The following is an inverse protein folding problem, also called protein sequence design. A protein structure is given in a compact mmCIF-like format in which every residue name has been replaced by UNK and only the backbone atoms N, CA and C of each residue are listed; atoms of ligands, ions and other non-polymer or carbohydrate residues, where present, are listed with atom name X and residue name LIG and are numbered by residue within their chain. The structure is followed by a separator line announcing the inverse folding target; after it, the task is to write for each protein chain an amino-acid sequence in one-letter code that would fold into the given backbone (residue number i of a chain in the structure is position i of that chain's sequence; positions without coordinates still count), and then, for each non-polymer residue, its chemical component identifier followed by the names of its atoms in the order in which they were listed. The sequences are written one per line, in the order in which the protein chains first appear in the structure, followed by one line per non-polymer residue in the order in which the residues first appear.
data_IF_164981360232
#
_entry.id   IF_164981360232
#
_cell.length_a   1.000
_cell.length_b   1.000
_cell.length_c   1.000
_cell.angle_alpha   90.00
_cell.angle_beta   90.00
_cell.angle_gamma   90.00
#
_symmetry.space_group_name_H-M   'P 1'
#
loop_
_entity.id
_entity.type
_entity.pdbx_description
1 polymer ?
#
# COMPACT_ATOMS: atom_id res chain seq x y z
N UNK A 1 -13.19 -9.18 -14.53
CA UNK A 1 -12.52 -8.93 -13.00
C UNK A 1 -13.53 -9.73 -12.12
N UNK A 2 -12.53 -10.76 -11.60
CA UNK A 2 -13.54 -11.07 -10.48
C UNK A 2 -14.09 -10.26 -9.48
N UNK A 3 -15.85 -10.51 -8.81
CA UNK A 3 -16.11 -10.00 -7.93
C UNK A 3 -15.51 -9.59 -6.55
N UNK A 4 -15.40 -10.72 -6.51
CA UNK A 4 -14.53 -10.89 -5.32
C UNK A 4 -12.64 -10.37 -5.25
N UNK A 5 -12.23 -9.73 -5.99
CA UNK A 5 -11.16 -9.08 -6.10
C UNK A 5 -11.43 -7.77 -6.57
N UNK A 6 -12.68 -6.84 -6.88
CA UNK A 6 -13.47 -5.51 -6.59
C UNK A 6 -13.17 -5.41 -5.37
N UNK A 7 -14.18 -6.49 -4.56
CA UNK A 7 -14.70 -5.83 -3.52
C UNK A 7 -13.36 -5.57 -2.08
N UNK A 8 -12.45 -6.39 -2.29
CA UNK A 8 -11.27 -6.36 -1.91
C UNK A 8 -10.56 -5.06 -2.19
N UNK A 9 -10.52 -4.89 -3.49
CA UNK A 9 -10.32 -3.55 -3.87
C UNK A 9 -10.93 -2.26 -2.96
N UNK A 10 -11.84 -2.51 -3.22
CA UNK A 10 -12.46 -1.27 -2.45
C UNK A 10 -12.34 -0.99 -1.21
N UNK A 11 -12.29 -2.33 0.09
CA UNK A 11 -11.49 -2.70 1.13
C UNK A 11 -10.59 -2.00 1.37
N UNK A 12 -9.44 -1.99 0.84
CA UNK A 12 -8.36 -1.33 0.31
C UNK A 12 -8.26 0.45 -0.02
N UNK A 13 -8.91 0.27 -0.65
CA UNK A 13 -9.10 2.06 -0.94
C UNK A 13 -10.02 2.61 0.23
N UNK A 14 -10.73 2.10 0.69
CA UNK A 14 -11.21 2.90 2.24
C UNK A 14 -10.59 2.40 3.30
N UNK A 15 -9.23 1.84 3.23
CA UNK A 15 -8.10 1.95 4.45
C UNK A 15 -7.59 3.62 4.10
N UNK A 16 -7.45 3.48 2.79
CA UNK A 16 -6.30 4.59 2.37
C UNK A 16 -7.13 5.65 2.70
N UNK A 17 -8.54 5.80 1.93
CA UNK A 17 -9.02 7.20 2.47
C UNK A 17 -9.41 7.32 4.39
N UNK A 18 -9.61 6.09 5.22
CA UNK A 18 -9.35 6.45 6.84
C UNK A 18 -8.29 7.00 7.36
N UNK A 19 -6.77 6.41 6.86
CA UNK A 19 -5.55 6.69 6.67
C UNK A 19 -5.52 8.64 6.51
N UNK A 20 -5.92 8.55 4.82
CA UNK A 20 -5.52 10.05 4.78
C UNK A 20 -6.01 10.72 5.63
N UNK A 21 -7.60 10.57 5.95
CA UNK A 21 -8.27 11.13 6.73
C UNK A 21 -7.61 11.68 8.41
N UNK A 22 -7.20 10.50 8.38
CA UNK A 22 -6.53 10.36 10.35
C UNK A 22 -5.41 11.94 10.08
N UNK A 23 -4.24 11.48 8.65
CA UNK A 23 -3.39 12.11 8.63
C UNK A 23 -3.77 13.59 8.29
N UNK A 24 -4.54 13.92 7.60
CA UNK A 24 -5.07 15.37 7.29
C UNK A 24 -5.38 16.13 8.67
N UNK A 25 -6.34 15.60 9.59
CA UNK A 25 -7.00 16.03 10.58
C UNK A 25 -5.84 16.24 12.09
N UNK A 26 -4.75 15.35 11.80
CA UNK A 26 -3.75 15.77 12.44
C UNK A 26 -2.26 15.91 12.48
N UNK A 27 -1.80 16.30 11.22
CA UNK A 27 -1.01 16.78 11.31
C UNK A 27 -0.82 18.49 11.41
N UNK A 28 -0.13 18.29 11.80
CA UNK A 28 0.42 20.00 12.52
C UNK A 28 1.78 20.08 13.02
N UNK A 29 2.23 20.80 13.47
CA UNK A 29 3.99 21.88 13.78
C UNK A 29 3.69 21.43 15.39
N UNK A 30 2.58 20.45 16.09
CA UNK A 30 2.51 20.03 17.09
C UNK A 30 3.58 18.46 17.31
N UNK A 31 3.75 17.62 15.68
CA UNK A 31 4.43 16.35 15.37
C UNK A 31 6.33 16.89 15.82
N UNK A 32 6.31 18.13 15.94
CA UNK A 32 7.51 18.26 16.25
C UNK A 32 8.35 17.66 17.78
N UNK A 33 6.95 18.27 18.40
CA UNK A 33 7.57 18.23 19.89
C UNK A 33 6.76 16.84 20.28
N UNK A 34 6.04 16.39 19.92
CA UNK A 34 5.60 15.04 20.14
C UNK A 34 5.47 13.68 19.67
N UNK A 35 6.66 13.24 20.24
CA UNK A 35 6.59 11.91 19.26
C UNK A 35 6.22 10.87 19.26
N UNK A 36 4.64 10.87 20.06
CA UNK A 36 3.93 9.60 20.00
C UNK A 36 2.74 10.04 18.75
N UNK A 37 2.64 11.68 18.80
CA UNK A 37 1.88 11.89 17.31
C UNK A 37 2.62 11.48 16.28
N UNK A 38 3.68 11.91 16.54
CA UNK A 38 4.73 12.15 15.06
C UNK A 38 4.91 10.23 14.47
N UNK A 39 5.26 9.30 15.74
CA UNK A 39 5.37 7.76 15.30
C UNK A 39 3.96 7.44 14.85
N UNK A 40 2.66 8.20 15.49
CA UNK A 40 1.21 7.59 14.55
C UNK A 40 1.00 7.97 13.48
N UNK A 41 1.32 9.20 13.20
CA UNK A 41 1.46 9.39 11.80
C UNK A 41 2.49 8.78 10.73
N UNK A 42 3.37 8.55 11.54
CA UNK A 42 4.30 7.78 10.63
C UNK A 42 3.73 6.45 10.08
N UNK A 43 3.21 5.85 10.90
CA UNK A 43 2.55 4.45 11.00
C UNK A 43 1.09 4.62 9.90
N UNK A 44 0.38 5.65 10.12
CA UNK A 44 -0.81 6.00 9.21
C UNK A 44 -0.36 6.32 7.67
N UNK A 45 0.41 6.77 7.33
CA UNK A 45 0.95 6.72 6.31
C UNK A 45 2.20 6.09 5.88
N UNK A 46 2.62 4.81 6.71
CA UNK A 46 2.96 3.67 6.13
C UNK A 46 1.36 2.53 5.52
N UNK A 47 0.83 2.56 6.19
CA UNK A 47 -0.14 1.64 6.02
C UNK A 47 -1.07 2.14 4.54
N UNK A 48 -1.64 3.60 4.48
CA UNK A 48 -1.59 3.95 3.85
C UNK A 48 -1.16 3.95 2.01
N UNK A 49 0.41 3.82 2.38
CA UNK A 49 0.89 3.37 1.28
C UNK A 49 1.07 1.69 0.79
N UNK A 50 1.13 0.94 1.78
CA UNK A 50 1.29 -0.42 1.60
C UNK A 50 -0.46 -0.81 1.32
N UNK A 51 -1.33 -0.17 1.31
CA UNK A 51 -3.02 -0.67 1.16
C UNK A 51 -2.97 -0.19 -0.58
N UNK A 52 -2.27 1.21 -1.21
CA UNK A 52 -2.27 1.52 -2.65
C UNK A 52 -1.20 0.66 -2.98
N UNK A 53 -0.12 0.08 -2.85
CA UNK A 53 0.49 -0.85 -3.47
C UNK A 53 -0.37 -2.38 -3.16
N UNK A 54 -1.05 -2.81 -2.07
CA UNK A 54 -1.75 -3.94 -2.45
C UNK A 54 -2.51 -3.94 -3.49
N UNK A 55 -3.18 -2.89 -4.21
CA UNK A 55 -4.34 -2.64 -5.02
C UNK A 55 -3.51 -2.39 -6.12
N UNK A 56 -2.14 -1.61 -6.48
CA UNK A 56 -1.69 -2.04 -7.74
C UNK A 56 -1.42 -3.50 -7.60
N UNK A 57 -0.99 -4.52 -7.12
CA UNK A 57 -0.39 -6.22 -7.17
C UNK A 57 -1.64 -6.58 -7.46
N UNK A 58 -2.78 -6.26 -6.86
CA UNK A 58 -4.03 -6.73 -7.18
C UNK A 58 -4.62 -7.09 -8.40
N UNK A 59 -4.88 -5.12 -8.96
CA UNK A 59 -4.97 -5.19 -10.39
C UNK A 59 -4.16 -5.48 -11.41
N UNK A 60 -2.27 -5.71 -11.39
CA UNK A 60 -1.82 -6.41 -11.99
C UNK A 60 -2.15 -8.28 -12.12
N UNK A 61 -2.37 -8.43 -10.55
CA UNK A 61 -2.70 -10.17 -10.74
C UNK A 61 -4.24 -10.28 -11.67
N UNK A 62 -4.84 -8.92 -11.55
CA UNK A 62 -6.08 -9.13 -12.28
C UNK A 62 -6.12 -9.29 -14.05
N UNK A 63 -5.56 -8.32 -14.26
CA UNK A 63 -5.02 -8.18 -15.53
C UNK A 63 -4.04 -8.78 -16.00
N UNK A 64 -3.18 -10.17 -16.06
CA UNK A 64 -2.10 -11.18 -15.88
C UNK A 64 -3.11 -12.39 -16.11
N UNK A 65 -4.31 -12.31 -16.70
CA UNK A 65 -4.77 -13.83 -16.95
C UNK A 65 -3.54 -14.39 -18.14
N UNK A 66 -2.69 -14.32 -18.78
CA UNK A 66 -1.75 -14.39 -19.71
C UNK A 66 -0.03 -14.18 -19.53
N UNK A 67 0.33 -13.43 -18.80
CA UNK A 67 1.26 -12.40 -18.56
C UNK A 67 2.18 -13.12 -17.35
N UNK A 68 3.07 -14.36 -18.06
CA UNK A 68 4.41 -14.89 -16.83
C UNK A 68 5.06 -13.48 -16.82
N UNK A 69 5.48 -13.27 -15.98
CA UNK A 69 6.96 -12.53 -15.56
C UNK A 69 8.04 -13.19 -15.89
N UNK A 70 8.32 -13.45 -17.04
CA UNK A 70 9.58 -13.73 -17.65
C UNK A 70 10.76 -12.54 -16.48
N UNK A 71 10.97 -13.09 -15.63
CA UNK A 71 12.18 -13.15 -14.70
C UNK A 71 13.72 -13.95 -15.30
N UNK A 72 13.53 -13.95 -16.72
CA UNK A 72 14.56 -14.85 -17.42
C UNK A 72 15.90 -14.23 -17.26
N UNK A 73 15.74 -12.71 -16.60
CA UNK A 73 16.73 -12.20 -16.75
C UNK A 73 17.68 -12.06 -15.26
N UNK A 74 16.84 -12.54 -14.16
CA UNK A 74 17.56 -12.38 -13.49
C UNK A 74 18.27 -13.33 -12.76
N UNK A 75 19.59 -13.69 -13.35
CA UNK A 75 20.01 -14.78 -12.84
C UNK A 75 20.70 -14.77 -11.22
N UNK A 76 20.15 -15.49 -10.01
CA UNK A 76 20.49 -15.54 -9.29
C UNK A 76 21.99 -16.08 -9.10
N UNK A 77 23.14 -15.70 -9.25
CA UNK A 77 24.19 -15.97 -8.91
C UNK A 77 24.87 -14.79 -7.63
N UNK A 78 24.18 -14.94 -6.92
CA UNK A 78 24.97 -14.20 -5.94
C UNK A 78 25.20 -15.50 -5.20
N UNK A 79 26.77 -15.77 -5.24
CA UNK A 79 27.52 -16.86 -4.16
C UNK A 79 27.09 -16.37 -2.85
N UNK A 80 27.29 -17.99 -2.15
CA UNK A 80 27.82 -18.13 -0.75
C UNK A 80 29.06 -17.49 -0.82
#
# INVERSE_FOLDING_TARGET
MNEAINKRILEKVETVIERVEFIEEHLSQQILRDRILRKALYKEFQEAVEAVSDVCAMLRRGLNSSAKDDYSNIDFRWWF
#
